data_IF_037520408948
#
_entry.id   IF_037520408948
#
_cell.length_a   1.000
_cell.length_b   1.000
_cell.length_c   1.000
_cell.angle_alpha   90.00
_cell.angle_beta   90.00
_cell.angle_gamma   90.00
#
_symmetry.space_group_name_H-M   'P 1'
#
loop_
_entity.id
_entity.type
_entity.pdbx_description
1 polymer ?
#
# COMPACT_ATOMS: atom_id res chain seq x y z
N UNK A 1 -20.20 -15.28 9.84
CA UNK A 1 -20.20 -14.38 8.76
C UNK A 1 -20.76 -13.22 8.75
N UNK A 2 -22.20 -13.37 9.60
CA UNK A 2 -23.09 -11.90 9.09
C UNK A 2 -22.59 -10.90 10.14
N UNK A 3 -22.19 -11.42 11.32
CA UNK A 3 -21.76 -10.46 12.75
C UNK A 3 -20.06 -9.99 12.13
N UNK A 4 -19.81 -10.57 10.96
CA UNK A 4 -18.16 -10.03 10.67
C UNK A 4 -18.16 -9.10 9.54
N UNK A 5 -19.53 -9.08 8.56
CA UNK A 5 -20.10 -7.71 7.89
C UNK A 5 -20.54 -6.67 8.48
N UNK A 6 -21.01 -6.96 9.73
CA UNK A 6 -22.26 -5.96 9.95
C UNK A 6 -20.84 -4.69 11.04
N UNK A 7 -20.10 -5.50 11.43
CA UNK A 7 -18.77 -4.82 11.92
C UNK A 7 -17.97 -4.63 11.17
N UNK A 8 -17.81 -4.79 10.41
CA UNK A 8 -16.86 -4.17 9.13
C UNK A 8 -17.45 -3.35 8.78
N UNK A 9 -18.90 -2.75 7.97
CA UNK A 9 -19.46 -1.93 7.91
C UNK A 9 -19.67 -0.54 8.78
N UNK A 10 -19.82 -1.04 10.16
CA UNK A 10 -19.83 -0.25 11.43
C UNK A 10 -18.32 0.62 11.41
N UNK A 11 -17.44 0.22 11.30
CA UNK A 11 -15.97 0.62 11.16
C UNK A 11 -15.76 1.35 9.88
N UNK A 12 -16.48 0.56 8.77
CA UNK A 12 -16.06 1.42 7.56
C UNK A 12 -16.85 2.93 7.58
N UNK A 13 -18.39 2.76 8.13
CA UNK A 13 -18.82 4.14 7.76
C UNK A 13 -18.25 5.34 8.72
N UNK A 14 -17.63 5.05 9.61
CA UNK A 14 -16.46 6.21 10.22
C UNK A 14 -15.40 6.34 9.33
N UNK A 15 -14.67 5.35 8.82
CA UNK A 15 -13.87 5.35 7.87
C UNK A 15 -14.03 6.23 6.33
N UNK A 16 -15.27 6.04 6.26
CA UNK A 16 -16.01 6.75 4.91
C UNK A 16 -16.45 8.18 5.46
N UNK A 17 -16.41 8.58 6.41
CA UNK A 17 -16.37 10.11 6.95
C UNK A 17 -14.74 10.53 7.00
N UNK A 18 -14.50 10.07 7.25
CA UNK A 18 -13.16 10.69 7.86
C UNK A 18 -11.80 11.00 5.97
N UNK A 19 -12.14 9.68 4.98
CA UNK A 19 -11.48 9.87 4.10
C UNK A 19 -12.06 10.91 3.46
N UNK A 20 -14.05 10.64 3.60
CA UNK A 20 -14.64 12.30 2.22
C UNK A 20 -14.49 13.48 3.06
N UNK A 21 -13.91 13.69 4.61
CA UNK A 21 -13.80 14.99 5.08
C UNK A 21 -12.17 15.36 4.73
N UNK A 22 -11.38 14.52 4.33
CA UNK A 22 -9.84 14.38 3.96
C UNK A 22 -10.09 14.94 2.47
N UNK A 23 -10.41 14.12 1.61
CA UNK A 23 -10.08 14.24 0.11
C UNK A 23 -10.39 15.95 0.16
N UNK A 24 -11.64 16.41 0.97
CA UNK A 24 -12.54 17.42 0.40
C UNK A 24 -12.03 18.58 1.07
N UNK A 25 -11.18 18.73 2.07
CA UNK A 25 -10.71 19.58 2.66
C UNK A 25 -11.18 20.01 3.89
N UNK A 26 -12.49 19.35 3.92
CA UNK A 26 -13.54 19.52 5.28
C UNK A 26 -12.75 19.17 6.81
N UNK A 27 -13.06 20.40 7.73
CA UNK A 27 -13.06 19.88 8.88
C UNK A 27 -13.50 18.41 9.06
N UNK A 28 -12.73 18.37 9.86
CA UNK A 28 -12.68 16.50 10.64
C UNK A 28 -12.60 16.79 11.83
N UNK A 29 -14.04 16.48 13.12
CA UNK A 29 -13.79 16.21 14.27
C UNK A 29 -13.82 14.43 15.23
N UNK A 30 -13.53 13.56 14.02
CA UNK A 30 -13.31 12.22 14.38
C UNK A 30 -11.94 11.93 14.77
N UNK A 31 -10.88 12.78 15.17
CA UNK A 31 -9.57 12.70 15.41
C UNK A 31 -8.71 11.77 15.24
N UNK A 32 -9.58 11.21 13.57
CA UNK A 32 -8.45 10.06 12.92
C UNK A 32 -7.34 10.86 12.57
N UNK A 33 -5.93 10.35 13.37
CA UNK A 33 -5.15 10.67 12.56
C UNK A 33 -4.49 9.93 12.01
N UNK A 34 -3.22 10.77 11.83
CA UNK A 34 -2.68 9.89 10.39
C UNK A 34 -3.22 9.71 8.63
N UNK A 35 -4.55 10.36 8.48
CA UNK A 35 -5.21 10.54 6.85
C UNK A 35 -3.85 11.15 6.23
N UNK A 36 -2.98 11.71 6.64
CA UNK A 36 -1.82 11.92 5.49
C UNK A 36 -0.37 11.16 5.42
N UNK A 37 -0.91 9.69 5.83
CA UNK A 37 -0.06 8.52 5.80
C UNK A 37 -0.26 8.55 4.34
N UNK A 38 0.76 7.99 3.58
CA UNK A 38 0.26 7.51 1.80
C UNK A 38 -0.29 6.44 1.66
N UNK A 39 -0.02 5.78 2.70
CA UNK A 39 -0.56 4.22 2.85
C UNK A 39 -2.64 4.11 2.78
N UNK A 40 -2.62 5.18 4.04
CA UNK A 40 -4.04 5.01 4.43
C UNK A 40 -5.31 4.51 3.85
N UNK A 41 -5.36 5.60 2.44
CA UNK A 41 -6.37 5.25 1.06
C UNK A 41 -6.36 4.53 0.56
N UNK A 42 -5.23 3.86 0.21
CA UNK A 42 -4.33 2.40 -0.49
C UNK A 42 -4.97 1.22 0.52
N UNK A 43 -4.86 1.33 1.86
CA UNK A 43 -5.68 0.42 2.83
C UNK A 43 -6.93 0.35 3.05
N UNK A 44 -7.53 1.41 2.34
CA UNK A 44 -8.73 1.45 2.72
C UNK A 44 -9.33 0.49 1.46
N UNK A 45 -8.92 1.10 0.25
CA UNK A 45 -9.31 0.60 -0.97
C UNK A 45 -9.29 -1.31 -0.54
N UNK A 46 -7.91 -1.18 -0.35
CA UNK A 46 -7.84 -3.31 -0.08
C UNK A 46 -8.66 -4.38 1.19
N UNK A 47 -9.19 -3.02 1.66
CA UNK A 47 -10.10 -3.35 2.88
C UNK A 47 -11.52 -3.23 2.24
N UNK A 48 -12.06 -2.21 1.89
CA UNK A 48 -13.01 -2.58 0.72
C UNK A 48 -13.16 -3.54 -0.37
N UNK A 49 -11.83 -4.38 -0.80
CA UNK A 49 -11.26 -5.33 -2.02
C UNK A 49 -11.85 -6.35 -1.13
N UNK A 50 -11.57 -6.95 0.00
CA UNK A 50 -11.66 -7.89 1.21
C UNK A 50 -13.29 -8.17 1.26
N UNK A 51 -13.65 -6.89 1.56
CA UNK A 51 -15.33 -6.92 1.53
C UNK A 51 -16.26 -7.42 0.63
N UNK A 52 -15.79 -6.74 -0.31
CA UNK A 52 -16.15 -7.76 -2.12
C UNK A 52 -16.38 -9.13 -1.87
N UNK A 53 -14.92 -9.58 -1.45
CA UNK A 53 -14.92 -11.22 -1.18
C UNK A 53 -16.39 -11.59 -1.03
N UNK A 54 -16.60 -10.95 0.70
CA UNK A 54 -17.33 -11.35 2.14
C UNK A 54 -18.91 -11.68 1.42
N UNK A 55 -19.65 -10.63 0.60
CA UNK A 55 -20.65 -10.29 0.05
C UNK A 55 -21.18 -10.60 -1.21
N UNK A 56 -20.52 -9.16 -2.25
CA UNK A 56 -20.92 -9.81 -3.49
C UNK A 56 -19.69 -8.66 -4.30
N UNK A 57 -19.53 -8.66 -5.54
CA UNK A 57 -18.92 -7.14 -6.17
C UNK A 57 -20.18 -5.91 -6.54
N UNK A 58 -21.16 -6.57 -6.82
CA UNK A 58 -22.46 -5.59 -7.16
C UNK A 58 -22.63 -4.94 -5.51
N UNK A 59 -23.02 -5.59 -4.44
CA UNK A 59 -23.05 -4.92 -3.18
C UNK A 59 -22.21 -4.00 -2.90
N UNK A 60 -20.75 -4.76 -2.77
CA UNK A 60 -19.73 -3.98 -2.52
C UNK A 60 -19.68 -2.29 -3.47
N UNK A 61 -19.66 -2.74 -4.77
CA UNK A 61 -20.26 -1.27 -5.35
C UNK A 61 -21.14 -0.29 -4.88
N UNK A 62 -22.20 -1.64 -4.99
CA UNK A 62 -23.44 -0.10 -4.82
C UNK A 62 -22.99 0.86 -3.19
N UNK A 63 -22.41 0.23 -2.16
CA UNK A 63 -22.17 0.93 -1.13
C UNK A 63 -20.45 1.35 -1.22
N UNK A 64 -19.55 1.20 -1.68
CA UNK A 64 -18.56 1.91 -1.83
C UNK A 64 -18.03 2.33 -2.83
N UNK A 65 -18.77 1.91 -3.93
CA UNK A 65 -18.34 2.29 -5.66
C UNK A 65 -17.60 3.53 -5.58
N UNK A 66 -18.52 4.60 -5.18
CA UNK A 66 -18.40 6.17 -5.58
C UNK A 66 -17.11 6.32 -4.88
N UNK A 67 -17.02 5.99 -3.41
CA UNK A 67 -15.89 6.32 -2.09
C UNK A 67 -14.57 5.90 -3.26
N UNK A 68 -14.50 4.77 -3.62
CA UNK A 68 -13.54 4.04 -4.73
C UNK A 68 -13.18 4.77 -5.80
N UNK A 69 -13.92 5.65 -6.35
CA UNK A 69 -14.13 6.46 -7.30
C UNK A 69 -13.43 7.85 -6.80
N UNK A 70 -13.98 8.22 -5.78
CA UNK A 70 -13.06 9.59 -4.89
C UNK A 70 -11.81 9.31 -5.16
N UNK A 71 -11.37 8.26 -4.04
CA UNK A 71 -9.98 7.91 -3.81
C UNK A 71 -9.31 8.01 -5.01
N UNK A 72 -9.38 6.88 -6.01
CA UNK A 72 -8.48 7.07 -7.14
C UNK A 72 -8.35 8.16 -7.77
N UNK A 73 -9.29 9.12 -8.13
CA UNK A 73 -9.43 10.31 -8.34
C UNK A 73 -8.55 11.49 -7.59
N UNK A 74 -8.47 11.08 -6.35
CA UNK A 74 -8.25 12.22 -5.57
C UNK A 74 -6.30 11.80 -5.49
N UNK A 75 -6.17 10.35 -5.65
CA UNK A 75 -4.39 10.06 -5.95
C UNK A 75 -3.82 10.58 -7.30
N UNK A 76 -4.90 10.16 -7.84
CA UNK A 76 -4.41 10.61 -9.78
C UNK A 76 -4.24 11.56 -9.81
N UNK A 77 -5.23 12.95 -9.28
CA UNK A 77 -4.63 14.50 -9.19
C UNK A 77 -3.42 15.18 -8.46
N UNK A 78 -2.90 13.83 -7.98
CA UNK A 78 -1.68 14.72 -6.89
C UNK A 78 -2.19 15.50 -5.55
N UNK A 79 -3.39 15.16 -5.72
CA UNK A 79 -4.12 16.04 -4.12
C UNK A 79 -3.28 15.44 -3.06
N UNK A 80 -2.83 14.63 -2.84
CA UNK A 80 -1.95 14.06 -1.43
C UNK A 80 -1.33 14.43 -1.24
N UNK A 81 -0.63 15.17 0.21
CA UNK A 81 -0.05 16.25 0.39
C UNK A 81 1.88 15.36 0.60
N UNK A 82 1.67 13.99 0.53
CA UNK A 82 2.95 13.06 0.95
C UNK A 82 3.71 12.07 -0.08
N UNK A 83 2.20 12.20 -1.57
CA UNK A 83 2.32 11.40 -2.47
C UNK A 83 1.70 11.46 -4.03
N UNK A 84 2.64 10.80 -4.59
CA UNK A 84 2.73 11.68 -5.74
C UNK A 84 2.73 11.11 -6.99
N UNK A 85 1.68 11.11 -8.26
CA UNK A 85 1.95 10.37 -8.95
C UNK A 85 2.42 10.45 -10.12
N UNK A 86 3.81 9.72 -10.78
CA UNK A 86 4.93 9.99 -11.35
C UNK A 86 4.95 8.92 -12.83
N UNK A 87 5.22 10.01 -14.04
CA UNK A 87 4.79 9.67 -15.38
C UNK A 87 5.38 8.04 -15.67
N UNK A 88 6.14 7.56 -14.75
CA UNK A 88 6.38 6.12 -15.43
C UNK A 88 4.66 5.14 -14.19
N UNK A 89 4.18 6.04 -13.70
CA UNK A 89 2.85 5.19 -13.33
C UNK A 89 3.17 4.57 -11.72
N UNK A 90 3.97 5.06 -11.36
CA UNK A 90 4.11 4.39 -9.52
C UNK A 90 4.17 5.92 -8.81
N UNK A 91 3.58 5.85 -7.28
CA UNK A 91 3.55 6.63 -6.60
C UNK A 91 4.82 6.61 -6.13
N UNK A 92 5.46 7.95 -5.70
CA UNK A 92 6.55 8.92 -4.66
C UNK A 92 5.76 9.15 -3.89
N UNK A 93 6.48 8.36 -2.79
CA UNK A 93 6.01 8.94 -1.15
C UNK A 93 7.31 9.50 -0.52
N UNK A 94 7.01 11.28 0.23
CA UNK A 94 8.05 11.87 0.67
C UNK A 94 8.11 11.48 2.02
N UNK A 95 8.57 10.68 2.86
CA UNK A 95 9.18 10.44 3.92
C UNK A 95 9.97 10.51 5.07
N UNK A 96 10.88 12.13 4.30
CA UNK A 96 11.86 12.04 4.93
C UNK A 96 11.84 12.72 6.23
N UNK A 97 11.09 13.64 6.51
CA UNK A 97 10.49 14.05 7.97
C UNK A 97 9.75 13.66 9.04
N UNK A 98 8.85 12.55 8.33
CA UNK A 98 7.76 11.84 9.41
C UNK A 98 7.78 10.26 8.89
N UNK A 99 7.66 9.58 9.59
CA UNK A 99 7.60 8.19 8.88
C UNK A 99 6.17 8.26 8.23
N UNK A 100 6.07 7.16 7.21
CA UNK A 100 4.77 7.71 6.17
C UNK A 100 4.24 5.90 6.19
N UNK A 101 4.61 5.05 6.89
CA UNK A 101 3.93 3.91 6.38
C UNK A 101 3.97 2.77 8.37
N UNK A 102 3.80 1.47 8.00
CA UNK A 102 3.63 0.92 8.85
C UNK A 102 5.14 1.02 9.86
N UNK A 103 6.20 1.01 9.41
CA UNK A 103 7.38 1.20 9.88
C UNK A 103 7.63 2.91 10.60
N UNK A 104 6.65 2.97 11.53
CA UNK A 104 6.35 4.63 12.10
C UNK A 104 7.02 4.72 13.07
N UNK A 105 8.14 3.74 14.07
CA UNK A 105 8.87 4.07 14.70
C UNK A 105 9.93 5.45 14.41
N UNK A 106 9.88 6.46 15.63
CA UNK A 106 10.49 7.39 15.83
C UNK A 106 11.71 7.67 17.09
N UNK A 107 12.48 8.96 16.64
CA UNK A 107 13.53 8.86 18.09
C UNK A 107 13.73 10.71 17.53
N UNK A 108 13.48 11.24 18.98
CA UNK A 108 13.18 12.19 18.72
C UNK A 108 12.39 13.47 18.07
N UNK A 109 11.34 12.50 17.33
CA UNK A 109 10.23 12.95 16.14
C UNK A 109 10.75 12.96 14.82
N UNK A 110 11.87 12.12 14.89
CA UNK A 110 12.44 11.68 13.33
C UNK A 110 12.26 10.43 13.07
N UNK A 111 12.01 9.82 11.98
CA UNK A 111 11.55 8.53 11.65
C UNK A 111 13.04 7.70 11.80
N UNK A 112 13.41 6.62 12.42
CA UNK A 112 14.16 5.56 12.75
C UNK A 112 14.66 5.29 11.35
N UNK A 113 13.99 4.68 10.53
CA UNK A 113 14.33 4.44 9.06
C UNK A 113 13.48 5.34 8.21
N UNK A 114 14.06 6.65 7.99
CA UNK A 114 13.34 7.51 6.87
C UNK A 114 13.34 6.64 5.20
N UNK A 115 12.07 6.78 4.91
CA UNK A 115 11.98 5.91 3.41
C UNK A 115 10.59 7.11 2.64
N UNK A 116 11.71 7.85 1.47
CA UNK A 116 11.60 8.25 0.59
C UNK A 116 11.71 7.53 -0.96
N UNK A 117 10.52 8.14 -1.67
CA UNK A 117 11.06 7.47 -3.00
C UNK A 117 9.98 6.81 -3.18
N UNK A 118 10.07 5.78 -4.03
CA UNK A 118 9.09 4.33 -4.78
C UNK A 118 9.21 3.47 -3.68
N UNK A 119 8.37 3.25 -2.69
CA UNK A 119 8.10 2.50 -1.71
C UNK A 119 7.26 1.20 -2.21
N UNK A 120 7.96 -0.12 -1.80
CA UNK A 120 7.48 -1.14 -2.42
C UNK A 120 6.15 -1.77 -2.11
N UNK A 121 5.74 -1.65 -0.75
CA UNK A 121 4.33 -2.06 -0.35
C UNK A 121 3.51 -1.36 -0.44
N UNK A 122 3.56 -0.04 -1.07
CA UNK A 122 2.98 1.16 -1.66
C UNK A 122 2.43 1.14 -3.03
N UNK A 123 3.65 1.07 -3.70
CA UNK A 123 3.43 0.64 -4.90
C UNK A 123 2.61 -0.73 -5.65
N UNK A 124 2.59 -1.63 -4.67
CA UNK A 124 2.33 -3.05 -4.85
C UNK A 124 0.59 -2.80 -4.03
N UNK A 125 0.31 -1.89 -3.56
CA UNK A 125 -1.22 -1.67 -2.91
C UNK A 125 -1.69 -0.83 -4.04
N UNK A 126 -1.08 0.08 -4.30
CA UNK A 126 -1.67 1.26 -5.96
C UNK A 126 -1.60 -0.06 -7.00
N UNK A 127 -0.85 -0.45 -7.82
CA UNK A 127 -1.47 -1.78 -8.71
C UNK A 127 -2.76 -2.19 -8.40
N UNK A 128 -2.38 -2.69 -7.11
CA UNK A 128 -3.87 -3.85 -6.84
C UNK A 128 -4.74 -2.80 -6.32
N UNK A 129 -5.12 -1.96 -6.36
CA UNK A 129 -5.96 -0.73 -6.45
C UNK A 129 -6.25 -0.21 -7.66
N UNK A 130 -5.53 -0.19 -8.50
CA UNK A 130 -6.05 0.26 -10.19
C UNK A 130 -6.49 -1.31 -10.64
N UNK A 131 -6.60 -2.35 -10.28
CA UNK A 131 -6.57 -3.16 -10.94
C UNK A 131 -8.42 -3.51 -10.31
N UNK A 132 -8.20 -3.63 -9.19
CA UNK A 132 -9.42 -4.10 -8.34
C UNK A 132 -10.60 -2.96 -8.90
N UNK A 133 -10.54 -1.61 -8.65
CA UNK A 133 -11.43 -0.88 -9.14
C UNK A 133 -11.55 -0.39 -10.67
N UNK A 134 -10.28 -0.57 -11.53
CA UNK A 134 -10.32 -0.42 -12.53
C UNK A 134 -11.39 -2.03 -13.65
N UNK A 135 -11.84 -3.11 -12.50
CA UNK A 135 -12.57 -3.44 -12.91
C UNK A 135 -13.69 -3.87 -12.38
N UNK A 136 -14.16 -3.15 -10.99
CA UNK A 136 -15.39 -2.84 -10.37
C UNK A 136 -16.31 -1.61 -11.53
N UNK A 137 -15.56 -0.59 -11.77
CA UNK A 137 -15.81 0.13 -12.46
C UNK A 137 -16.16 0.15 -13.52
N UNK A 138 -15.77 -1.01 -14.43
CA UNK A 138 -16.17 -1.28 -15.66
C UNK A 138 -17.21 -1.95 -15.50
N UNK A 139 -17.36 -2.92 -15.36
CA UNK A 139 -18.60 -4.06 -14.52
C UNK A 139 -19.89 -2.55 -14.30
N UNK A 140 -19.89 -1.35 -13.95
CA UNK A 140 -20.74 -0.72 -13.81
C UNK A 140 -21.13 0.05 -15.27
N UNK A 141 -20.29 -0.38 -15.95
CA UNK A 141 -20.52 0.67 -17.33
C UNK A 141 -19.50 1.86 -17.25
N UNK A 142 -19.23 1.87 -16.39
CA UNK A 142 -18.24 3.47 -16.71
C UNK A 142 -16.87 2.78 -17.01
N UNK A 143 -16.80 2.43 -18.48
CA UNK A 143 -15.91 1.83 -19.52
C UNK A 143 -14.92 3.32 -19.72
N UNK A 144 -14.74 4.74 -19.28
CA UNK A 144 -13.87 5.19 -19.45
C UNK A 144 -12.83 5.46 -18.16
N UNK A 145 -13.25 5.25 -17.35
CA UNK A 145 -12.61 5.33 -15.72
C UNK A 145 -12.04 4.26 -15.87
N UNK A 146 -12.49 2.77 -15.84
CA UNK A 146 -11.90 1.60 -16.28
C UNK A 146 -11.04 1.34 -17.36
N UNK A 147 -10.75 1.73 -18.55
CA UNK A 147 -9.66 2.14 -20.05
C UNK A 147 -8.51 2.52 -19.34
N UNK A 148 -8.66 4.21 -18.36
CA UNK A 148 -8.07 5.08 -17.75
C UNK A 148 -7.41 3.93 -16.57
N UNK A 149 -8.00 3.58 -15.72
CA UNK A 149 -7.07 2.94 -14.71
C UNK A 149 -6.24 0.94 -15.32
N UNK A 150 -6.70 0.77 -16.09
CA UNK A 150 -5.91 -0.54 -16.89
C UNK A 150 -5.14 0.13 -17.56
N UNK A 151 -4.53 1.58 -18.26
CA UNK A 151 -3.83 1.73 -19.04
C UNK A 151 -2.62 1.91 -17.75
N UNK A 152 -3.10 2.56 -16.95
CA UNK A 152 -2.06 2.96 -15.58
C UNK A 152 -2.01 1.51 -15.22
N UNK A 153 -2.66 0.56 -14.84
CA UNK A 153 -2.18 -0.50 -14.72
C UNK A 153 -1.03 -1.22 -14.96
N UNK A 154 -1.08 -1.29 -16.21
CA UNK A 154 -0.12 -1.70 -17.23
C UNK A 154 1.17 -1.04 -17.09
N UNK A 155 0.91 0.35 -17.21
CA UNK A 155 2.21 1.32 -16.71
C UNK A 155 3.05 0.88 -15.36
N UNK A 156 1.98 1.19 -14.67
CA UNK A 156 2.64 0.72 -13.18
C UNK A 156 3.26 -0.35 -12.92
N UNK A 157 2.62 -1.66 -13.73
CA UNK A 157 3.12 -3.24 -13.40
C UNK A 157 4.50 -3.50 -14.33
N UNK A 158 4.86 -2.56 -15.50
CA UNK A 158 6.20 -2.91 -15.79
C UNK A 158 6.87 -1.65 -15.31
N UNK A 159 6.47 -0.62 -15.01
CA UNK A 159 7.77 0.09 -14.12
C UNK A 159 7.98 -0.56 -12.70
N UNK A 160 7.25 -1.06 -12.02
CA UNK A 160 7.34 -2.07 -10.74
C UNK A 160 8.27 -2.59 -10.77
N UNK A 161 8.12 -4.04 -11.68
CA UNK A 161 9.07 -4.73 -12.11
C UNK A 161 10.55 -3.74 -12.48
N UNK A 162 10.55 -3.12 -13.16
CA UNK A 162 11.77 -2.33 -13.43
C UNK A 162 12.68 -1.58 -12.46
N UNK A 163 12.38 -1.70 -11.42
CA UNK A 163 12.31 -0.50 -10.30
C UNK A 163 12.65 -0.77 -8.92
N UNK A 164 12.28 -2.12 -8.77
CA UNK A 164 12.00 -2.84 -7.55
C UNK A 164 12.40 -4.34 -7.83
N UNK A 165 12.47 -4.57 -8.78
CA UNK A 165 13.26 -6.40 -8.87
C UNK A 165 14.51 -6.55 -9.25
N UNK A 166 15.24 -7.45 -8.15
CA UNK A 166 16.35 -7.25 -8.40
C UNK A 166 17.52 -8.45 -9.12
N UNK A 167 18.39 -8.42 -9.43
CA UNK A 167 18.68 -9.27 -9.83
C UNK A 167 19.00 -10.52 -9.14
N UNK A 168 19.33 -10.80 -7.95
CA UNK A 168 19.03 -12.06 -7.08
C UNK A 168 17.35 -11.99 -6.78
N UNK A 169 16.23 -11.67 -7.12
CA UNK A 169 15.13 -12.49 -7.38
C UNK A 169 14.03 -11.88 -6.28
N UNK A 170 14.45 -10.90 -5.63
CA UNK A 170 13.71 -10.21 -4.94
C UNK A 170 13.07 -8.72 -4.61
N UNK A 171 12.70 -8.12 -4.10
CA UNK A 171 12.52 -6.65 -4.15
C UNK A 171 12.88 -5.47 -3.53
N UNK A 172 13.72 -4.49 -4.26
CA UNK A 172 14.72 -3.59 -3.05
C UNK A 172 13.16 -3.41 -2.61
N UNK A 173 13.54 -2.60 -1.08
CA UNK A 173 12.56 -1.97 -0.21
C UNK A 173 12.15 -0.69 -0.34
N UNK A 174 12.60 0.49 -1.18
CA UNK A 174 12.35 1.37 -1.49
C UNK A 174 13.77 2.12 -2.41
N UNK A 175 13.31 2.88 -3.60
CA UNK A 175 14.24 3.71 -4.65
C UNK A 175 14.21 5.31 -4.80
N UNK A 176 15.13 5.83 -4.41
CA UNK A 176 14.98 6.83 -4.46
C UNK A 176 15.80 7.82 -5.11
N UNK A 177 16.02 7.87 -6.84
CA UNK A 177 16.91 7.93 -7.53
C UNK A 177 17.95 7.21 -8.08
N UNK A 178 18.99 7.33 -7.68
CA UNK A 178 20.29 6.33 -7.53
C UNK A 178 20.35 5.80 -6.08
N UNK A 179 20.01 6.24 -4.88
CA UNK A 179 19.57 5.10 -4.24
C UNK A 179 18.70 4.25 -3.75
N UNK A 180 19.22 2.68 -3.50
CA UNK A 180 18.02 1.71 -3.81
C UNK A 180 18.62 1.14 -2.07
N UNK A 181 17.32 0.80 -1.59
CA UNK A 181 17.41 -0.49 -0.03
C UNK A 181 17.89 -1.44 -0.42
N UNK A 182 18.42 -2.44 -0.57
CA UNK A 182 18.76 -3.63 -0.85
C UNK A 182 18.36 -4.94 0.52
N UNK A 183 17.85 -4.21 1.74
CA UNK A 183 17.37 -4.70 2.88
C UNK A 183 16.36 -5.74 2.89
N UNK A 184 16.27 -6.69 3.32
CA UNK A 184 15.72 -7.77 3.49
C UNK A 184 14.92 -7.45 4.08
N UNK A 185 13.38 -6.72 3.88
CA UNK A 185 12.50 -6.76 4.67
C UNK A 185 10.83 -7.29 4.30
N UNK A 186 9.98 -7.38 5.46
CA UNK A 186 8.55 -8.65 5.03
C UNK A 186 8.12 -7.30 4.19
N UNK A 187 7.86 -6.63 3.77
CA UNK A 187 7.59 -5.10 2.96
C UNK A 187 7.06 -5.79 0.96
N UNK A 188 8.08 -6.56 0.58
CA UNK A 188 7.71 -7.38 -0.29
C UNK A 188 6.65 -8.04 -0.45
N UNK A 189 6.47 -8.70 1.10
CA UNK A 189 5.49 -10.03 0.92
C UNK A 189 4.12 -9.27 0.28
N UNK A 190 3.79 -8.33 0.49
CA UNK A 190 2.68 -7.72 0.29
C UNK A 190 2.34 -8.12 -1.33
N UNK A 191 3.08 -7.81 -1.66
CA UNK A 191 3.20 -8.19 -3.53
C UNK A 191 2.83 -9.25 -3.95
N UNK A 192 3.09 -10.61 -3.14
CA UNK A 192 3.04 -11.59 -3.29
C UNK A 192 1.64 -12.09 -2.71
N UNK A 193 0.99 -11.59 -1.49
CA UNK A 193 0.22 -11.30 -0.90
C UNK A 193 -1.58 -10.87 -1.66
N UNK A 194 -1.06 -10.14 -2.55
CA UNK A 194 -2.55 -9.27 -2.82
C UNK A 194 -3.31 -9.71 -4.08
N UNK A 195 -4.53 -9.82 -4.24
CA UNK A 195 -5.02 -10.42 -5.06
C UNK A 195 -4.31 -10.02 -6.78
N UNK A 196 -3.89 -9.09 -6.94
CA UNK A 196 -3.42 -8.52 -7.72
C UNK A 196 -2.19 -7.99 -8.29
N UNK A 197 -0.97 -8.46 -8.69
CA UNK A 197 0.17 -8.54 -8.40
C UNK A 197 0.76 -8.48 -9.80
N UNK A 198 1.69 -7.53 -9.74
CA UNK A 198 3.31 -7.32 -10.96
C UNK A 198 3.46 -8.08 -11.40
N UNK A 199 3.97 -8.94 -10.32
CA UNK A 199 4.79 -10.22 -10.64
C UNK A 199 4.30 -11.78 -11.33
N UNK A 200 4.97 -12.14 -12.21
CA UNK A 200 5.05 -13.62 -12.59
C UNK A 200 4.94 -14.72 -11.33
N UNK A 201 4.37 -15.72 -11.55
CA UNK A 201 4.19 -16.84 -10.77
C UNK A 201 6.26 -17.39 -9.68
N UNK A 202 7.00 -17.34 -11.26
CA UNK A 202 8.43 -17.51 -10.77
C UNK A 202 8.85 -16.03 -9.93
N UNK A 203 8.78 -15.13 -10.50
CA UNK A 203 9.11 -13.66 -9.40
C UNK A 203 8.51 -13.89 -7.98
N UNK A 204 7.16 -14.10 -8.07
CA UNK A 204 6.86 -14.71 -6.30
C UNK A 204 7.26 -15.25 -5.80
N UNK A 205 7.55 -16.93 -6.45
CA UNK A 205 8.07 -17.54 -5.89
C UNK A 205 9.62 -17.35 -5.25
N UNK A 206 10.75 -16.22 -6.33
CA UNK A 206 12.11 -16.27 -5.52
C UNK A 206 11.65 -14.94 -4.68
N UNK A 207 10.90 -14.25 -4.02
CA UNK A 207 10.27 -13.00 -3.28
C UNK A 207 9.99 -14.16 -2.21
N UNK A 208 9.41 -15.16 -1.71
CA UNK A 208 8.91 -16.09 -1.19
C UNK A 208 10.19 -16.86 -0.64
N UNK A 209 10.68 -17.35 -1.53
CA UNK A 209 12.17 -18.37 -1.51
C UNK A 209 13.37 -17.25 -0.30
N UNK A 210 13.36 -16.50 -0.35
CA UNK A 210 14.29 -15.11 0.23
C UNK A 210 13.45 -14.62 1.86
N UNK A 211 12.03 -14.21 1.93
CA UNK A 211 11.24 -14.12 2.51
C UNK A 211 11.45 -15.20 3.51
N UNK A 212 11.29 -16.57 3.12
CA UNK A 212 11.19 -17.85 4.35
C UNK A 212 12.49 -17.80 4.88
N UNK A 213 13.37 -17.63 4.25
CA UNK A 213 15.03 -18.44 4.16
C UNK A 213 15.70 -17.08 5.25
N UNK A 214 15.16 -15.93 5.21
CA UNK A 214 15.80 -15.02 5.73
C UNK A 214 14.81 -14.21 7.16
N UNK A 215 13.42 -14.16 6.66
CA UNK A 215 12.75 -13.40 7.90
C UNK A 215 12.02 -14.33 8.52
N UNK A 216 11.17 -15.77 8.18
CA UNK A 216 10.83 -16.71 8.80
C UNK A 216 11.07 -16.78 9.85
N UNK A 217 10.25 -16.83 10.70
CA UNK A 217 10.54 -17.56 12.38
C UNK A 217 9.24 -18.38 12.74
N UNK A 218 9.01 -19.44 13.71
CA UNK A 218 7.96 -19.87 14.64
C UNK A 218 6.90 -19.05 14.93
N UNK A 219 7.73 -17.66 15.07
CA UNK A 219 6.31 -16.22 15.97
C UNK A 219 5.96 -15.76 14.44
N UNK A 220 6.42 -15.80 13.40
CA UNK A 220 6.42 -14.12 12.42
C UNK A 220 7.57 -14.51 11.70
N UNK A 221 7.38 -13.03 10.81
CA UNK A 221 8.55 -12.58 10.12
C UNK A 221 9.12 -11.69 10.94
N UNK A 222 10.76 -11.47 10.90
CA UNK A 222 11.87 -10.56 11.19
C UNK A 222 11.25 -9.36 10.42
N UNK A 223 11.43 -8.08 11.13
CA UNK A 223 11.50 -6.95 10.46
C UNK A 223 12.68 -6.18 9.37
N UNK A 224 14.04 -7.09 9.63
CA UNK A 224 15.41 -7.07 9.28
C UNK A 224 15.62 -8.21 8.64
N UNK A 225 16.12 -8.70 7.75
CA UNK A 225 17.03 -9.86 7.85
C UNK A 225 18.72 -9.94 8.65
N UNK A 226 18.63 -11.22 9.67
CA UNK A 226 19.97 -11.18 10.32
C UNK A 226 21.18 -10.57 9.60
N UNK A 227 21.27 -10.55 7.96
CA UNK A 227 22.53 -10.23 7.25
C UNK A 227 22.86 -8.49 7.13
N UNK A 228 21.82 -8.39 7.32
CA UNK A 228 21.58 -6.26 7.59
C UNK A 228 22.84 -6.05 8.43
N UNK A 229 23.38 -4.94 7.75
CA UNK A 229 24.26 -4.35 8.96
C UNK A 229 23.40 -3.52 10.35
N UNK A 230 22.30 -3.31 10.27
CA UNK A 230 21.52 -2.71 11.23
C UNK A 230 20.59 -3.85 12.02
N UNK A 231 20.74 -4.95 11.36
CA UNK A 231 20.00 -6.18 12.69
C UNK A 231 20.29 -6.13 13.75
N UNK A 232 19.55 -6.13 14.85
CA UNK A 232 19.39 -6.50 16.15
C UNK A 232 18.86 -6.98 17.09
N UNK A 233 19.10 -8.48 17.34
CA UNK A 233 17.90 -9.32 17.72
C UNK A 233 17.68 -9.25 18.88
N UNK A 234 18.28 -8.26 20.25
CA UNK A 234 17.79 -8.00 21.25
C UNK A 234 17.60 -6.36 21.19
N UNK A 235 16.12 -6.04 21.32
CA UNK A 235 15.31 -4.63 21.69
C UNK A 235 15.96 -4.29 22.48
N UNK A 236 16.97 -3.10 23.13
CA UNK A 236 17.11 -2.63 24.21
C UNK A 236 17.01 -1.18 24.46
N UNK A 237 15.99 -0.62 25.60
CA UNK A 237 16.23 0.78 25.56
C UNK A 237 14.35 1.23 25.84
N UNK A 238 14.34 1.91 26.61
CA UNK A 238 12.65 2.47 26.56
C UNK A 238 12.23 2.72 25.31
N UNK A 239 11.08 2.29 24.59
CA UNK A 239 10.48 2.77 23.44
C UNK A 239 10.70 4.48 23.96
N UNK A 240 10.68 4.97 22.96
CA UNK A 240 10.24 6.40 22.74
C UNK A 240 9.40 6.40 22.34
N UNK A 241 8.39 7.10 22.55
CA UNK A 241 7.34 7.42 21.77
C UNK A 241 7.39 8.89 21.40
#
# INVERSE_FOLDING_TARGET
AIDEVAKFESVMETARKAIHDFINDEPNDLKIYEMEHPDVLLWAVWCIQQYAKMVSRDKCREKYGQLLEEIMEYLRRENHPNLFLHSNGLLYANGTEKAITWMNSTVNGHPVIPRTGYIVEINALWYNALCFVGELVGEAGNNNLAETLQTLAEQTGKSFIDTFLNEYGYLLDYVDGNMMDWSVRPNMIFTVAFDYSPLDARQKKGVLDVVTKELLTPKGLRSLSPKSGGYNPNYVGPQMQ
#
